data_IF_493709798283
#
_entry.id   IF_493709798283
#
_cell.length_a   1.000
_cell.length_b   1.000
_cell.length_c   1.000
_cell.angle_alpha   90.00
_cell.angle_beta   90.00
_cell.angle_gamma   90.00
#
_symmetry.space_group_name_H-M   'P 1'
#
loop_
_entity.id
_entity.type
_entity.pdbx_description
1 polymer ?
#
# COMPACT_ATOMS: atom_id res chain seq x y z
N UNK A 1 27.74 -7.88 -14.79
CA UNK A 1 27.29 -7.25 -13.32
C UNK A 1 27.63 -5.87 -13.54
N UNK A 2 26.70 -4.93 -13.90
CA UNK A 2 26.92 -3.41 -13.55
C UNK A 2 26.73 -2.94 -12.42
N UNK A 3 28.00 -2.98 -11.48
CA UNK A 3 27.57 -2.38 -10.00
C UNK A 3 26.86 -1.16 -9.86
N UNK A 4 25.95 -1.44 -9.91
CA UNK A 4 24.67 -0.22 -9.34
C UNK A 4 25.05 0.89 -8.44
N UNK A 5 25.46 2.07 -9.28
CA UNK A 5 26.19 3.21 -8.99
C UNK A 5 24.93 3.27 -7.27
N UNK A 6 26.15 3.30 -6.25
CA UNK A 6 25.68 3.42 -5.03
C UNK A 6 25.01 4.81 -5.00
N UNK A 7 25.66 6.45 -5.61
CA UNK A 7 25.53 7.59 -5.70
C UNK A 7 23.77 7.85 -6.39
N UNK A 8 23.24 7.16 -7.69
CA UNK A 8 21.99 7.17 -8.08
C UNK A 8 20.87 7.36 -6.93
N UNK A 9 20.08 8.22 -7.11
CA UNK A 9 19.41 8.36 -6.31
C UNK A 9 18.24 7.14 -6.57
N UNK A 10 17.28 6.76 -5.57
CA UNK A 10 15.99 6.24 -5.74
C UNK A 10 15.02 6.85 -5.96
N UNK A 11 14.22 6.31 -7.19
CA UNK A 11 13.24 7.38 -6.86
C UNK A 11 11.95 6.57 -6.12
N UNK A 12 10.67 7.19 -4.98
CA UNK A 12 10.02 6.61 -4.37
C UNK A 12 8.51 7.16 -4.86
N UNK A 13 8.19 6.78 -5.36
CA UNK A 13 6.63 7.41 -5.46
C UNK A 13 5.42 7.03 -4.21
N UNK A 14 5.01 7.84 -3.60
CA UNK A 14 3.73 7.29 -2.48
C UNK A 14 3.99 7.77 -1.48
N UNK A 15 5.86 8.19 -1.42
CA UNK A 15 6.12 8.33 0.19
C UNK A 15 5.24 8.72 1.47
N UNK A 16 4.55 9.83 0.87
CA UNK A 16 3.36 10.30 1.66
C UNK A 16 1.93 9.67 1.69
N UNK A 17 1.90 8.49 1.21
CA UNK A 17 0.83 7.75 1.06
C UNK A 17 0.22 6.96 2.38
N UNK A 18 -0.96 7.44 2.75
CA UNK A 18 -1.34 7.06 3.91
C UNK A 18 -2.17 5.74 3.96
N UNK A 19 -1.60 4.59 3.03
CA UNK A 19 -2.26 3.22 2.75
C UNK A 19 -1.16 2.39 2.88
N UNK A 20 -1.12 1.88 4.10
CA UNK A 20 0.10 1.12 4.98
C UNK A 20 1.30 2.02 4.66
N UNK A 21 1.55 2.47 4.04
CA UNK A 21 2.70 3.55 4.61
C UNK A 21 3.85 3.01 4.24
N UNK A 22 3.91 2.07 2.76
CA UNK A 22 4.77 1.34 2.31
C UNK A 22 5.76 2.60 1.51
N UNK A 23 5.34 3.26 1.26
CA UNK A 23 6.18 4.20 0.92
C UNK A 23 7.28 5.10 1.60
N UNK A 24 6.90 5.10 2.86
CA UNK A 24 7.31 5.72 3.82
C UNK A 24 8.44 4.98 4.43
N UNK A 25 8.07 3.72 5.17
CA UNK A 25 8.88 3.01 5.46
C UNK A 25 9.63 2.52 4.78
N UNK A 26 9.82 2.47 3.35
CA UNK A 26 10.82 2.00 1.95
C UNK A 26 11.56 3.19 2.35
N UNK A 27 11.27 4.52 1.84
CA UNK A 27 12.19 5.62 2.40
C UNK A 27 13.34 5.44 3.36
N UNK A 28 12.88 5.44 4.47
CA UNK A 28 13.49 4.73 5.86
C UNK A 28 14.66 3.84 5.66
N UNK A 29 14.30 2.76 5.42
CA UNK A 29 14.34 1.36 5.41
C UNK A 29 15.92 1.70 3.95
N UNK A 30 15.59 2.23 3.09
CA UNK A 30 16.87 2.34 1.89
C UNK A 30 17.70 3.64 2.65
N UNK A 31 17.56 4.45 3.21
CA UNK A 31 18.41 5.56 3.96
C UNK A 31 19.25 4.59 4.93
N UNK A 32 18.86 4.23 5.84
CA UNK A 32 19.75 3.16 6.63
C UNK A 32 20.14 2.38 6.16
N UNK A 33 20.09 1.55 5.17
CA UNK A 33 20.99 0.89 4.44
C UNK A 33 21.89 1.78 2.84
N UNK A 34 22.78 2.90 3.11
CA UNK A 34 23.30 4.15 2.68
C UNK A 34 22.59 4.78 1.27
N UNK A 35 21.58 4.18 1.08
CA UNK A 35 21.11 4.39 -0.48
C UNK A 35 20.40 6.20 -0.29
N UNK A 36 20.95 6.67 -1.83
CA UNK A 36 20.14 7.72 -1.60
C UNK A 36 18.47 7.74 -2.31
N UNK A 37 17.67 8.91 -1.34
CA UNK A 37 16.38 8.29 -1.79
C UNK A 37 16.07 9.62 -2.46
N UNK A 38 15.09 10.20 -3.62
CA UNK A 38 14.26 11.04 -3.86
C UNK A 38 12.80 10.69 -4.26
N UNK A 39 12.16 11.23 -3.21
CA UNK A 39 10.48 11.05 -3.13
C UNK A 39 9.88 12.05 -3.74
N UNK A 40 9.09 11.44 -4.54
CA UNK A 40 7.99 12.34 -5.64
C UNK A 40 6.97 12.63 -4.01
N UNK A 41 6.52 13.55 -4.24
CA UNK A 41 5.29 14.18 -3.26
C UNK A 41 4.56 15.45 -4.41
N UNK A 42 2.82 15.22 -3.82
CA UNK A 42 2.17 16.18 -4.95
C UNK A 42 2.22 17.75 -4.22
N UNK A 43 2.77 17.46 -3.24
CA UNK A 43 2.44 18.98 -2.23
C UNK A 43 3.66 19.32 -1.29
N UNK A 44 3.96 20.10 -0.90
CA UNK A 44 4.74 20.46 0.37
C UNK A 44 4.05 20.79 1.32
N UNK A 45 4.06 19.80 2.27
CA UNK A 45 3.12 19.73 3.68
C UNK A 45 3.61 19.20 5.18
N UNK A 46 2.83 19.24 6.08
CA UNK A 46 3.29 18.43 6.90
C UNK A 46 3.95 17.10 6.91
N UNK A 47 3.63 16.28 5.64
CA UNK A 47 4.16 14.71 5.47
C UNK A 47 5.32 14.55 5.17
N UNK A 48 6.30 15.51 4.69
CA UNK A 48 7.00 15.44 4.00
C UNK A 48 8.42 15.77 5.27
N UNK A 49 7.97 16.00 6.43
CA UNK A 49 8.93 16.46 7.28
C UNK A 49 9.80 14.74 7.70
N UNK A 50 9.20 14.22 7.78
CA UNK A 50 9.80 12.48 8.54
C UNK A 50 10.77 12.46 7.33
N UNK A 51 10.81 12.57 5.77
CA UNK A 51 11.09 12.26 4.68
C UNK A 51 12.65 13.43 4.70
N UNK A 52 12.51 14.64 5.02
CA UNK A 52 13.33 15.53 5.13
C UNK A 52 14.36 15.12 5.77
N UNK A 53 13.80 14.84 7.21
CA UNK A 53 14.67 14.12 8.91
C UNK A 53 15.53 13.16 8.38
N UNK A 54 15.28 12.13 7.60
CA UNK A 54 15.93 11.25 6.86
C UNK A 54 16.73 11.23 6.00
N UNK A 55 16.86 12.94 4.77
CA UNK A 55 17.96 13.16 4.22
C UNK A 55 17.01 12.92 2.69
N UNK A 56 16.26 12.69 2.95
CA UNK A 56 15.11 12.39 0.86
C UNK A 56 15.46 13.72 0.67
N UNK A 57 15.94 13.14 -0.74
CA UNK A 57 15.60 14.51 -1.87
C UNK A 57 13.83 14.56 -1.42
N UNK A 58 13.29 15.84 -1.69
CA UNK A 58 12.23 15.94 -2.00
C UNK A 58 11.97 16.37 -3.21
N UNK A 59 11.13 16.25 -4.25
CA UNK A 59 10.85 16.18 -5.84
C UNK A 59 9.24 16.45 -5.83
N UNK A 60 8.86 17.87 -6.03
CA UNK A 60 7.40 17.87 -6.08
C UNK A 60 7.06 17.52 -7.74
N UNK A 61 5.91 16.68 -7.81
CA UNK A 61 5.76 16.50 -9.21
C UNK A 61 3.89 15.42 -9.14
N UNK A 62 3.26 15.49 -10.19
CA UNK A 62 2.09 14.61 -9.60
C UNK A 62 1.80 13.43 -11.18
N UNK A 63 1.77 12.64 -10.56
CA UNK A 63 1.80 11.13 -11.73
C UNK A 63 0.82 11.62 -12.72
N UNK A 64 -0.39 12.79 -12.51
CA UNK A 64 -1.31 13.37 -13.83
C UNK A 64 -0.73 13.90 -14.88
N UNK A 65 0.54 14.66 -14.08
CA UNK A 65 1.39 15.41 -15.32
C UNK A 65 2.82 15.14 -15.82
N UNK A 66 2.79 14.60 -16.59
CA UNK A 66 4.18 14.18 -17.27
C UNK A 66 5.19 14.87 -17.49
N UNK A 67 5.12 16.53 -17.43
CA UNK A 67 6.28 17.09 -17.72
C UNK A 67 7.41 17.02 -16.40
N UNK A 68 5.92 17.18 -15.02
CA UNK A 68 6.93 16.99 -13.57
C UNK A 68 7.54 16.04 -13.37
N UNK A 69 7.31 14.76 -13.85
CA UNK A 69 8.04 13.65 -13.90
C UNK A 69 9.19 13.39 -14.20
N UNK A 70 9.25 14.42 -14.99
CA UNK A 70 10.50 14.71 -16.04
C UNK A 70 12.08 14.67 -15.15
N UNK A 71 11.96 15.62 -14.26
CA UNK A 71 12.83 16.32 -13.21
C UNK A 71 13.21 15.06 -12.00
N UNK A 72 11.82 14.20 -12.16
CA UNK A 72 11.65 13.52 -10.62
C UNK A 72 12.79 12.31 -11.19
N UNK A 73 12.69 12.08 -12.66
CA UNK A 73 13.49 10.79 -13.59
C UNK A 73 14.65 11.01 -13.95
N UNK A 74 15.13 12.05 -13.54
CA UNK A 74 16.75 12.13 -14.18
C UNK A 74 17.67 11.60 -13.66
N UNK A 75 18.60 11.06 -13.83
CA UNK A 75 19.70 10.15 -13.17
C UNK A 75 19.21 9.14 -12.27
N UNK A 76 17.72 8.68 -12.08
CA UNK A 76 17.72 7.72 -11.85
C UNK A 76 17.66 6.29 -11.81
N UNK A 77 18.47 5.39 -11.32
CA UNK A 77 18.84 3.45 -11.70
C UNK A 77 17.56 3.18 -11.28
N UNK A 78 16.63 3.52 -10.09
CA UNK A 78 15.97 2.53 -9.32
C UNK A 78 14.49 3.30 -9.28
N UNK A 79 13.63 2.43 -9.45
CA UNK A 79 12.39 3.14 -8.99
C UNK A 79 11.61 2.52 -8.79
N UNK A 80 10.37 3.06 -7.80
CA UNK A 80 9.24 2.28 -6.58
C UNK A 80 8.30 2.85 -7.09
N UNK A 81 7.29 2.53 -7.89
CA UNK A 81 6.21 2.71 -8.55
C UNK A 81 5.33 2.37 -7.69
N UNK A 82 4.17 3.24 -6.86
CA UNK A 82 3.01 2.67 -5.76
C UNK A 82 1.86 3.70 -5.95
N UNK A 83 0.83 3.37 -6.68
CA UNK A 83 -0.42 4.50 -6.89
C UNK A 83 -1.03 4.30 -5.33
N UNK A 84 -2.15 5.14 -5.00
CA UNK A 84 -3.25 4.97 -4.03
C UNK A 84 -4.23 4.20 -4.32
N UNK A 85 -5.27 3.64 -3.58
CA UNK A 85 -6.42 3.19 -3.78
C UNK A 85 -7.29 4.27 -4.40
N UNK A 86 -7.35 4.62 -5.96
CA UNK A 86 -7.97 6.04 -6.55
C UNK A 86 -7.95 5.33 -7.87
N UNK A 87 -9.00 6.05 -8.73
CA UNK A 87 -8.79 6.31 -9.97
C UNK A 87 -7.42 6.99 -10.87
N UNK A 88 -7.31 6.21 -12.13
CA UNK A 88 -6.49 7.15 -12.45
C UNK A 88 -5.36 6.43 -12.75
N UNK A 89 -5.29 5.23 -12.12
CA UNK A 89 -3.81 4.80 -12.02
C UNK A 89 -3.10 4.34 -13.44
N UNK A 90 -4.05 4.07 -14.59
CA UNK A 90 -3.28 4.00 -15.76
C UNK A 90 -2.97 4.95 -16.17
N UNK A 91 -3.48 6.09 -16.28
CA UNK A 91 -3.11 7.50 -16.74
C UNK A 91 -1.42 7.62 -16.58
N UNK A 92 -1.52 7.57 -15.13
CA UNK A 92 -0.71 7.64 -13.96
C UNK A 92 1.07 6.58 -14.43
N UNK A 93 0.34 5.58 -14.71
CA UNK A 93 1.61 4.62 -15.49
C UNK A 93 2.05 5.04 -16.92
N UNK A 94 1.20 5.47 -17.83
CA UNK A 94 1.47 6.13 -18.78
C UNK A 94 1.98 7.52 -18.97
N UNK A 95 1.70 8.46 -17.96
CA UNK A 95 2.77 9.16 -17.77
C UNK A 95 4.02 9.05 -17.07
N UNK A 96 4.41 8.07 -15.98
CA UNK A 96 5.47 7.79 -15.76
C UNK A 96 6.52 6.76 -16.25
N UNK A 97 5.59 6.23 -17.39
CA UNK A 97 6.51 5.48 -18.51
C UNK A 97 6.67 6.45 -19.30
N UNK A 98 5.74 7.16 -19.88
CA UNK A 98 6.47 8.37 -20.88
C UNK A 98 7.72 8.99 -20.48
N UNK A 99 7.77 9.97 -19.37
CA UNK A 99 8.71 10.51 -18.97
C UNK A 99 10.12 9.81 -18.40
N UNK A 100 9.97 8.42 -17.96
CA UNK A 100 10.71 7.51 -17.99
C UNK A 100 11.69 7.54 -19.03
N UNK A 101 10.99 7.12 -20.47
CA UNK A 101 11.47 6.77 -21.73
C UNK A 101 12.27 8.05 -22.08
N UNK A 102 11.71 9.23 -21.71
CA UNK A 102 12.15 10.96 -22.29
C UNK A 102 13.62 10.95 -21.70
N UNK A 103 13.80 10.26 -20.04
CA UNK A 103 15.08 10.69 -19.68
C UNK A 103 16.37 9.41 -20.37
N UNK A 104 15.55 8.50 -21.12
CA UNK A 104 16.37 7.79 -21.22
C UNK A 104 15.93 6.19 -21.36
N UNK A 105 14.91 5.76 -20.23
CA UNK A 105 14.37 4.68 -19.81
C UNK A 105 14.98 3.13 -19.18
N UNK A 106 16.28 3.92 -18.59
CA UNK A 106 17.68 2.84 -18.08
C UNK A 106 16.89 2.19 -16.81
N UNK A 107 15.95 2.98 -16.11
CA UNK A 107 15.76 2.82 -14.63
C UNK A 107 14.54 1.27 -14.52
N UNK A 108 14.73 0.37 -13.37
CA UNK A 108 14.45 -0.91 -12.92
C UNK A 108 13.52 0.04 -12.13
N UNK A 109 12.14 -0.46 -12.59
CA UNK A 109 11.15 -0.16 -12.20
C UNK A 109 10.47 -1.40 -11.25
N UNK A 110 10.21 -0.86 -9.47
CA UNK A 110 9.38 -2.27 -8.96
C UNK A 110 8.32 -0.97 -8.79
N UNK A 111 6.98 -2.30 -8.98
CA UNK A 111 5.57 -2.08 -8.92
C UNK A 111 4.92 -2.37 -8.09
N UNK A 112 4.63 -1.77 -7.11
CA UNK A 112 3.76 -2.02 -6.09
C UNK A 112 2.17 -2.14 -6.22
N UNK A 113 1.92 -3.74 -6.72
CA UNK A 113 0.73 -3.49 -7.44
C UNK A 113 -0.08 -5.24 -5.89
N UNK A 114 -0.90 -5.10 -6.34
CA UNK A 114 -2.23 -5.67 -5.62
C UNK A 114 -2.55 -7.41 -6.02
N UNK A 115 -3.07 -7.95 -5.38
CA UNK A 115 -3.44 -9.48 -5.64
C UNK A 115 -4.87 -9.74 -6.70
N UNK A 116 -5.87 -8.62 -6.47
CA UNK A 116 -6.94 -8.04 -7.71
C UNK A 116 -6.55 -8.07 -8.85
N UNK A 117 -5.33 -7.35 -9.47
CA UNK A 117 -4.49 -6.81 -10.61
C UNK A 117 -5.37 -8.32 -12.02
N UNK A 118 -5.99 -8.15 -12.56
CA UNK A 118 -6.25 -9.16 -13.80
C UNK A 118 -7.33 -8.59 -14.24
N UNK A 119 -7.42 -8.89 -15.97
CA UNK A 119 -8.28 -8.54 -16.44
C UNK A 119 -9.56 -9.10 -16.49
N UNK A 120 -10.19 -10.08 -16.13
CA UNK A 120 -11.58 -10.58 -15.24
C UNK A 120 -11.51 -10.26 -13.96
N UNK A 121 -11.04 -9.10 -13.02
CA UNK A 121 -11.01 -9.29 -11.85
C UNK A 121 -12.49 -8.71 -11.51
N UNK A 122 -13.16 -8.77 -10.35
CA UNK A 122 -14.88 -7.90 -10.58
C UNK A 122 -14.35 -6.68 -9.87
N UNK A 123 -13.45 -6.07 -9.80
CA UNK A 123 -13.30 -4.89 -9.33
C UNK A 123 -12.51 -4.10 -10.44
N UNK A 124 -13.40 -2.72 -10.30
CA UNK A 124 -12.81 -1.95 -11.82
C UNK A 124 -11.06 -1.61 -11.36
N UNK A 125 -11.00 -1.31 -10.02
CA UNK A 125 -9.56 -0.80 -9.83
C UNK A 125 -8.20 -1.91 -9.61
N UNK A 126 -9.29 -3.17 -9.96
CA UNK A 126 -8.25 -4.74 -10.28
C UNK A 126 -7.87 -4.78 -11.47
N UNK A 127 -9.07 -4.53 -12.28
CA UNK A 127 -8.68 -3.92 -13.81
C UNK A 127 -7.56 -3.01 -13.99
N UNK A 128 -8.41 -2.09 -13.68
CA UNK A 128 -7.04 -0.78 -13.92
C UNK A 128 -5.89 -0.75 -13.52
N UNK A 129 -5.35 -1.51 -12.05
CA UNK A 129 -4.14 -2.68 -12.00
C UNK A 129 -3.49 -2.88 -13.19
N UNK A 130 -3.99 -4.02 -13.44
CA UNK A 130 -3.85 -5.02 -14.49
C UNK A 130 -3.51 -4.06 -15.63
N UNK A 131 -4.47 -3.24 -16.26
CA UNK A 131 -4.21 -2.58 -17.40
C UNK A 131 -2.55 -1.29 -17.03
N UNK A 132 -2.43 -0.94 -15.89
CA UNK A 132 -1.49 0.12 -15.77
C UNK A 132 0.11 -0.72 -15.86
N UNK A 133 -0.30 -2.28 -14.82
CA UNK A 133 0.89 -2.83 -15.06
C UNK A 133 1.38 -3.14 -16.44
N UNK A 134 0.30 -3.85 -17.89
CA UNK A 134 0.50 -3.64 -19.44
C UNK A 134 1.43 -2.24 -20.05
N UNK A 135 0.78 -1.22 -19.76
CA UNK A 135 1.16 0.14 -20.07
C UNK A 135 2.53 0.08 -19.39
N UNK A 136 2.71 -0.03 -18.57
CA UNK A 136 4.00 -0.18 -18.03
C UNK A 136 5.28 -1.76 -18.82
N UNK A 137 4.63 -2.70 -19.15
CA UNK A 137 5.79 -3.47 -19.74
C UNK A 137 5.52 -3.46 -21.42
N UNK A 138 4.48 -2.62 -21.94
CA UNK A 138 4.56 -2.27 -23.14
C UNK A 138 5.23 -0.85 -23.63
N UNK A 139 5.84 0.59 -22.43
CA UNK A 139 6.67 1.27 -22.45
C UNK A 139 8.30 0.37 -23.11
N UNK A 140 8.63 -0.80 -22.45
CA UNK A 140 9.38 -1.15 -22.37
C UNK A 140 10.45 -1.06 -21.25
N UNK A 141 9.67 -0.91 -19.98
CA UNK A 141 10.67 -0.86 -19.17
C UNK A 141 11.09 -1.93 -18.26
N UNK A 142 11.76 -1.78 -17.35
CA UNK A 142 12.75 -3.21 -16.96
C UNK A 142 11.99 -3.43 -15.18
N UNK A 143 10.93 -4.17 -15.42
CA UNK A 143 10.01 -4.47 -14.50
C UNK A 143 9.97 -5.50 -13.35
N UNK A 144 9.69 -5.31 -12.35
CA UNK A 144 9.51 -6.63 -11.05
C UNK A 144 7.98 -5.88 -10.08
N UNK A 145 7.11 -6.56 -11.00
CA UNK A 145 5.80 -6.37 -10.28
C UNK A 145 5.56 -7.16 -9.40
N UNK A 146 5.26 -6.49 -8.20
CA UNK A 146 5.37 -7.13 -6.40
C UNK A 146 3.29 -7.64 -6.70
N UNK A 147 2.44 -8.14 -6.82
CA UNK A 147 1.32 -8.01 -6.54
C UNK A 147 0.87 -8.85 -5.34
N UNK A 148 0.78 -8.08 -4.33
CA UNK A 148 0.71 -8.33 -2.77
C UNK A 148 -0.71 -8.46 -2.58
N UNK A 149 -1.10 -9.97 -2.36
CA UNK A 149 -2.42 -10.52 -2.37
C UNK A 149 -2.84 -10.57 -0.97
N UNK A 150 -2.29 -9.54 -0.39
CA UNK A 150 -2.67 -9.66 1.13
C UNK A 150 -3.22 -8.25 1.94
N UNK A 151 -4.07 -8.28 2.57
CA UNK A 151 -4.88 -7.13 3.22
C UNK A 151 -3.73 -6.72 4.14
N UNK A 152 -3.73 -5.50 4.43
CA UNK A 152 -2.96 -4.84 5.18
C UNK A 152 -3.56 -4.82 6.56
N UNK A 153 -2.63 -5.26 7.82
CA UNK A 153 -3.16 -4.58 9.09
C UNK A 153 -3.76 -3.31 9.80
N UNK A 154 -3.37 -1.69 8.59
CA UNK A 154 -3.29 -0.81 8.68
C UNK A 154 -5.22 -0.39 7.76
N UNK A 155 -5.52 -1.96 7.33
CA UNK A 155 -6.88 -1.35 7.36
C UNK A 155 -8.18 -1.42 8.59
N UNK A 156 -7.66 -2.11 9.33
CA UNK A 156 -8.09 -2.50 10.45
C UNK A 156 -8.61 -0.82 11.48
N UNK A 157 -7.84 -0.53 11.59
CA UNK A 157 -7.66 1.07 12.53
C UNK A 157 -8.48 1.68 11.36
N UNK A 158 -8.00 1.86 9.68
CA UNK A 158 -8.33 2.62 9.00
C UNK A 158 -10.27 2.27 8.63
N UNK A 159 -10.75 1.32 8.24
CA UNK A 159 -11.69 0.89 7.74
C UNK A 159 -13.07 1.01 9.51
N UNK A 160 -12.49 0.30 10.25
CA UNK A 160 -13.07 0.10 11.31
C UNK A 160 -12.77 0.56 12.56
N UNK A 161 -12.21 1.65 12.62
CA UNK A 161 -11.44 2.55 14.05
C UNK A 161 -12.56 2.87 14.73
N UNK A 162 -13.34 3.42 13.97
CA UNK A 162 -14.81 4.12 14.69
C UNK A 162 -15.59 2.98 15.26
N UNK A 163 -16.02 2.02 14.73
CA UNK A 163 -16.80 1.44 15.18
C UNK A 163 -16.06 -0.01 16.04
N UNK A 164 -14.62 -0.46 16.02
CA UNK A 164 -13.98 -0.68 17.27
C UNK A 164 -14.61 -0.31 18.57
N UNK A 165 -13.95 1.51 18.34
CA UNK A 165 -14.01 2.36 19.72
C UNK A 165 -15.41 2.58 20.38
N UNK A 166 -16.17 3.10 19.37
CA UNK A 166 -17.78 3.53 19.63
C UNK A 166 -18.19 2.19 20.00
N UNK A 167 -18.26 0.84 19.39
CA UNK A 167 -19.48 -0.15 19.31
C UNK A 167 -18.68 -1.49 19.96
N UNK A 168 -17.27 -1.70 19.32
CA UNK A 168 -16.67 -2.88 20.09
C UNK A 168 -17.36 -3.73 18.70
N UNK A 169 -17.08 -3.46 17.34
CA UNK A 169 -17.62 -4.41 16.66
C UNK A 169 -16.87 -4.22 15.17
N UNK A 170 -16.12 -4.84 14.42
CA UNK A 170 -16.04 -5.04 12.77
C UNK A 170 -17.35 -5.72 12.40
N UNK A 171 -17.44 -4.78 11.28
CA UNK A 171 -18.69 -5.01 10.00
C UNK A 171 -17.92 -4.60 8.74
N UNK A 172 -18.42 -6.29 7.93
CA UNK A 172 -17.73 -5.92 6.12
C UNK A 172 -18.25 -7.21 5.93
N UNK A 173 -18.04 -7.64 4.83
CA UNK A 173 -18.79 -8.61 4.04
C UNK A 173 -17.96 -9.64 3.38
N UNK A 174 -17.00 -9.97 4.31
CA UNK A 174 -15.79 -10.93 3.68
C UNK A 174 -16.77 -12.03 4.39
N UNK A 175 -17.29 -12.41 5.01
CA UNK A 175 -17.97 -13.24 6.10
C UNK A 175 -16.73 -13.83 6.52
N UNK A 176 -16.55 -15.70 6.77
CA UNK A 176 -16.31 -16.32 7.16
C UNK A 176 -14.69 -16.36 6.65
N UNK A 177 -14.61 -15.71 5.43
CA UNK A 177 -13.19 -16.42 4.50
C UNK A 177 -12.01 -15.88 5.61
N UNK A 178 -11.34 -16.48 5.15
CA UNK A 178 -9.61 -16.73 6.00
C UNK A 178 -8.92 -15.91 4.62
N UNK A 179 -8.50 -14.67 4.99
CA UNK A 179 -7.27 -13.88 4.23
C UNK A 179 -6.09 -14.17 4.73
N UNK A 180 -5.03 -13.86 3.69
CA UNK A 180 -3.76 -13.34 3.85
C UNK A 180 -3.66 -11.92 4.55
N UNK A 181 -2.90 -11.93 5.02
CA UNK A 181 -2.32 -10.68 6.24
C UNK A 181 -1.20 -10.18 5.90
N UNK A 182 -0.69 -8.74 5.69
CA UNK A 182 0.72 -8.08 6.22
C UNK A 182 0.56 -6.96 6.82
N UNK A 183 1.77 -6.70 7.35
CA UNK A 183 2.05 -5.28 7.67
C UNK A 183 2.36 -4.17 6.52
N UNK A 184 1.91 -3.31 6.28
CA UNK A 184 2.55 -1.94 5.41
C UNK A 184 4.28 -2.07 5.70
N UNK A 185 5.23 -2.46 6.86
CA UNK A 185 6.26 -2.49 6.94
C UNK A 185 6.98 -3.65 6.43
N UNK A 186 6.27 -5.34 6.37
CA UNK A 186 6.94 -6.71 5.75
C UNK A 186 6.34 -5.97 4.46
N UNK A 187 5.27 -5.54 3.69
CA UNK A 187 5.18 -5.36 2.18
C UNK A 187 6.33 -4.01 1.78
N UNK A 188 6.61 -3.03 2.69
CA UNK A 188 8.24 -2.18 2.36
C UNK A 188 9.41 -2.85 2.30
N UNK A 189 9.69 -3.89 2.94
CA UNK A 189 10.69 -5.20 3.52
C UNK A 189 10.81 -5.67 1.91
N UNK A 190 9.30 -5.95 1.51
CA UNK A 190 9.64 -6.84 0.21
C UNK A 190 9.67 -6.04 -1.21
N UNK A 191 9.90 -4.59 -1.12
CA UNK A 191 9.72 -3.52 -1.88
C UNK A 191 11.16 -3.32 -1.29
N UNK A 192 12.28 -3.59 -0.82
CA UNK A 192 13.44 -3.02 -0.37
C UNK A 192 14.54 -4.15 -1.50
N UNK A 193 13.90 -5.19 -0.82
CA UNK A 193 14.81 -6.70 -1.37
C UNK A 193 14.63 -6.82 -3.06
N UNK A 194 13.08 -6.01 -3.56
CA UNK A 194 12.89 -5.65 -4.61
C UNK A 194 13.22 -5.19 -5.54
N UNK A 195 14.10 -4.16 -4.75
CA UNK A 195 14.92 -2.98 -5.92
C UNK A 195 16.24 -3.57 -5.04
N UNK A 196 17.40 -3.70 -4.11
CA UNK A 196 18.56 -4.16 -3.86
C UNK A 196 18.81 -5.40 -4.24
N UNK A 197 17.98 -6.76 -4.26
CA UNK A 197 18.30 -7.76 -4.51
C UNK A 197 17.32 -8.42 -5.21
N UNK A 198 17.03 -8.06 -6.82
CA UNK A 198 15.97 -8.77 -7.07
C UNK A 198 16.47 -9.89 -7.54
N UNK A 199 17.49 -10.43 -7.75
CA UNK A 199 17.82 -12.09 -7.91
C UNK A 199 17.56 -13.12 -6.63
N UNK A 200 16.76 -12.74 -5.65
CA UNK A 200 15.91 -13.46 -4.53
C UNK A 200 14.51 -13.79 -5.17
N UNK A 201 13.72 -13.10 -6.24
CA UNK A 201 13.16 -13.36 -6.72
C UNK A 201 13.17 -14.29 -7.76
N UNK A 202 11.84 -15.19 -8.38
CA UNK A 202 11.83 -16.03 -9.37
C UNK A 202 12.31 -15.04 -10.55
N UNK A 203 12.48 -16.58 -11.46
CA UNK A 203 12.22 -15.84 -12.93
C UNK A 203 11.12 -15.27 -13.57
N UNK A 204 10.73 -14.28 -13.92
CA UNK A 204 9.38 -13.93 -14.40
C UNK A 204 8.82 -12.12 -13.66
N UNK A 205 8.79 -11.27 -15.18
CA UNK A 205 7.72 -9.75 -13.81
C UNK A 205 7.17 -9.60 -13.00
N UNK A 206 6.33 -10.93 -12.89
CA UNK A 206 5.03 -10.59 -11.73
C UNK A 206 5.14 -12.00 -10.71
N UNK A 207 5.49 -11.04 -9.47
CA UNK A 207 5.60 -12.04 -8.64
C UNK A 207 4.49 -11.91 -7.56
N UNK A 208 4.03 -12.91 -6.72
CA UNK A 208 3.26 -13.28 -5.63
C UNK A 208 3.37 -13.14 -4.43
N UNK A 209 4.30 -12.16 -3.57
CA UNK A 209 5.17 -12.37 -2.16
C UNK A 209 4.17 -13.07 -1.08
N UNK A 210 4.31 -14.07 -0.47
CA UNK A 210 3.65 -14.57 0.55
C UNK A 210 3.04 -14.09 1.94
N UNK A 211 1.94 -13.39 2.12
CA UNK A 211 1.35 -12.64 3.49
C UNK A 211 1.87 -13.24 4.79
N UNK A 212 1.89 -12.65 5.76
CA UNK A 212 2.37 -13.35 7.08
C UNK A 212 1.49 -13.76 7.73
N UNK A 213 0.03 -13.97 7.93
CA UNK A 213 -0.51 -14.64 8.58
C UNK A 213 -1.92 -14.62 7.71
N UNK A 214 -2.99 -15.97 7.84
CA UNK A 214 -3.79 -16.55 7.30
C UNK A 214 -5.06 -16.10 8.70
N UNK A 215 -5.90 -15.13 8.59
CA UNK A 215 -6.85 -14.43 9.29
C UNK A 215 -8.52 -14.29 9.16
N UNK A 216 -9.20 -14.92 9.18
CA UNK A 216 -10.53 -14.26 9.57
C UNK A 216 -11.28 -12.89 10.20
N UNK A 217 -11.87 -12.41 9.21
CA UNK A 217 -12.06 -11.37 10.68
C UNK A 217 -12.70 -11.38 11.98
N UNK A 218 -13.27 -12.57 12.05
CA UNK A 218 -13.53 -13.11 13.69
C UNK A 218 -12.45 -13.27 14.55
N UNK A 219 -11.32 -14.00 13.94
CA UNK A 219 -10.10 -13.71 14.22
C UNK A 219 -9.33 -12.52 14.69
N UNK A 220 -9.69 -11.89 13.46
CA UNK A 220 -9.11 -10.61 13.99
C UNK A 220 -9.56 -9.69 15.14
N UNK A 221 -11.03 -9.90 15.36
CA UNK A 221 -11.76 -9.21 16.62
C UNK A 221 -11.40 -10.27 17.69
N UNK A 222 -11.22 -11.28 17.70
CA UNK A 222 -10.63 -11.70 18.69
C UNK A 222 -9.23 -11.30 19.24
N UNK A 223 -8.29 -11.57 18.14
CA UNK A 223 -6.86 -10.59 18.75
C UNK A 223 -7.29 -9.36 19.37
N UNK A 224 -8.08 -8.94 19.27
CA UNK A 224 -8.39 -7.16 19.35
C UNK A 224 -8.85 -6.89 20.58
N UNK A 225 -9.91 -7.63 21.04
CA UNK A 225 -10.45 -7.81 21.97
C UNK A 225 -9.50 -8.37 23.46
N UNK A 226 -8.60 -9.55 23.21
CA UNK A 226 -7.52 -9.93 23.88
C UNK A 226 -6.35 -8.88 24.49
N UNK A 227 -6.42 -8.32 23.34
CA UNK A 227 -5.26 -7.32 23.07
C UNK A 227 -5.38 -5.39 23.87
N UNK A 228 -6.67 -5.19 23.24
CA UNK A 228 -7.61 -3.94 24.33
C UNK A 228 -8.24 -4.12 25.54
N UNK A 229 -8.21 -5.22 25.77
CA UNK A 229 -8.62 -5.96 27.34
C UNK A 229 -10.71 -5.23 27.36
N UNK A 230 -10.89 -5.60 26.20
CA UNK A 230 -12.68 -5.43 25.81
C UNK A 230 -13.20 -6.32 24.68
N UNK A 231 -14.09 -6.61 24.51
CA UNK A 231 -14.86 -7.03 23.85
C UNK A 231 -15.25 -6.79 22.48
N UNK A 232 -14.89 -6.96 21.39
CA UNK A 232 -14.89 -7.00 20.31
C UNK A 232 -15.45 -7.67 19.23
N UNK A 233 -16.42 -8.04 18.91
CA UNK A 233 -17.26 -9.05 17.60
C UNK A 233 -17.21 -8.52 16.33
N UNK A 234 -16.69 -9.91 15.26
CA UNK A 234 -17.13 -9.93 13.79
C UNK A 234 -18.88 -9.89 13.40
N UNK A 235 -19.11 -8.98 13.21
CA UNK A 235 -20.44 -8.79 12.22
C UNK A 235 -20.32 -8.82 11.17
N UNK A 236 -20.61 -10.07 10.02
CA UNK A 236 -21.13 -9.99 8.55
C UNK A 236 -22.35 -9.15 8.43
N UNK A 237 -22.00 -8.10 7.49
CA UNK A 237 -23.14 -7.62 6.72
C UNK A 237 -23.45 -7.54 5.30
N UNK A 238 -24.04 -7.47 3.98
CA UNK A 238 -24.22 -7.19 2.99
C UNK A 238 -22.80 -6.47 2.42
N UNK A 239 -22.70 -6.61 0.95
CA UNK A 239 -21.57 -5.66 0.26
C UNK A 239 -22.12 -4.13 0.03
N UNK A 240 -23.56 -3.85 0.04
CA UNK A 240 -24.26 -2.97 -0.29
C UNK A 240 -24.00 -2.10 1.48
N UNK A 241 -24.23 -2.51 2.31
CA UNK A 241 -24.21 -1.80 3.67
C UNK A 241 -22.72 -2.02 4.21
N UNK A 242 -21.69 -2.47 3.71
CA UNK A 242 -20.02 -2.00 3.78
C UNK A 242 -19.88 -1.36 3.08
N UNK A 243 -20.01 -1.18 1.37
CA UNK A 243 -19.79 0.40 0.93
C UNK A 243 -20.47 1.06 1.43
N UNK A 244 -21.96 1.48 1.71
CA UNK A 244 -22.29 2.70 2.32
C UNK A 244 -21.54 2.94 3.58
N UNK A 245 -21.03 2.21 4.61
CA UNK A 245 -20.62 3.00 5.37
C UNK A 245 -19.08 2.96 5.16
N UNK A 246 -18.61 2.41 4.25
CA UNK A 246 -17.19 3.27 4.07
C UNK A 246 -17.07 4.35 3.21
N UNK A 247 -18.20 4.61 2.10
CA UNK A 247 -18.37 5.98 1.48
C UNK A 247 -18.97 7.05 2.86
N UNK A 248 -20.13 6.58 4.01
CA UNK A 248 -19.87 7.54 4.77
C UNK A 248 -18.35 7.88 5.87
N UNK A 249 -17.91 7.32 5.84
CA UNK A 249 -16.44 7.47 6.41
C UNK A 249 -15.81 8.47 5.59
N UNK A 250 -15.70 8.01 4.00
CA UNK A 250 -14.94 9.04 2.71
C UNK A 250 -15.32 10.27 3.10
N UNK A 251 -16.98 10.79 3.15
CA UNK A 251 -17.40 11.68 3.54
C UNK A 251 -16.99 12.93 4.79
N UNK A 252 -16.88 12.20 5.82
CA UNK A 252 -16.68 12.38 7.15
C UNK A 252 -14.96 12.58 7.63
N UNK A 253 -14.47 12.17 6.11
CA UNK A 253 -13.19 12.15 6.41
C UNK A 253 -12.43 12.97 4.76
N UNK A 254 -13.02 13.66 4.63
CA UNK A 254 -12.33 14.54 2.81
C UNK A 254 -10.65 14.33 3.46
N UNK A 255 -10.13 13.60 2.23
CA UNK A 255 -8.49 13.54 1.44
C UNK A 255 -8.11 12.22 2.83
N UNK A 256 -8.75 11.49 3.46
CA UNK A 256 -8.35 10.67 4.40
C UNK A 256 -8.01 9.15 3.36
N UNK A 257 -7.91 8.09 4.12
CA UNK A 257 -7.14 6.73 3.67
C UNK A 257 -8.16 6.37 2.67
N UNK A 258 -9.84 6.51 3.24
CA UNK A 258 -10.97 5.56 3.03
C UNK A 258 -11.15 6.79 1.80
N UNK A 259 -12.13 6.52 0.64
CA UNK A 259 -12.55 6.72 -0.47
C UNK A 259 -13.44 6.65 -1.09
N UNK A 260 -14.27 6.91 -2.24
CA UNK A 260 -15.20 5.58 -2.88
C UNK A 260 -14.50 4.64 -4.17
N UNK A 261 -13.39 5.23 -4.38
CA UNK A 261 -12.69 3.84 -5.18
C UNK A 261 -12.33 2.76 -4.46
N UNK A 262 -11.87 3.25 -3.20
CA UNK A 262 -11.64 1.79 -2.31
C UNK A 262 -12.63 1.66 -1.83
N UNK A 263 -13.87 1.98 -1.15
CA UNK A 263 -15.09 1.84 -0.59
C UNK A 263 -15.96 0.45 -1.91
N UNK A 264 -15.28 0.78 -3.00
CA UNK A 264 -16.12 -0.25 -3.95
C UNK A 264 -15.17 -1.44 -4.18
N UNK A 265 -13.72 -0.81 -4.66
CA UNK A 265 -13.07 -1.54 -4.47
C UNK A 265 -12.68 -3.47 -3.39
N UNK A 266 -12.94 -2.52 -2.18
CA UNK A 266 -12.50 -3.77 -1.08
C UNK A 266 -13.56 -4.23 -0.81
N UNK A 267 -15.29 -3.65 -0.78
CA UNK A 267 -16.50 -4.27 -0.71
C UNK A 267 -17.02 -5.23 -1.93
N UNK A 268 -16.35 -5.34 -3.20
CA UNK A 268 -16.52 -5.77 -4.28
C UNK A 268 -15.54 -7.19 -4.21
N UNK A 269 -14.67 -7.17 -3.48
CA UNK A 269 -13.66 -8.18 -3.19
C UNK A 269 -13.89 -9.22 -2.40
N UNK A 270 -14.44 -8.14 -1.52
CA UNK A 270 -15.36 -9.02 0.32
C UNK A 270 -16.22 -9.90 -0.04
N UNK A 271 -17.28 -9.35 -0.98
CA UNK A 271 -18.29 -10.12 -1.84
C UNK A 271 -17.50 -11.64 -2.51
N UNK A 272 -16.74 -11.25 -3.58
CA UNK A 272 -16.28 -12.09 -4.55
C UNK A 272 -15.81 -13.15 -3.57
N UNK A 273 -14.66 -12.76 -2.53
CA UNK A 273 -13.90 -13.95 -1.65
C UNK A 273 -14.94 -14.45 -0.91
N UNK A 274 -16.24 -13.84 0.06
CA UNK A 274 -16.79 -14.79 0.46
C UNK A 274 -17.53 -15.57 -0.57
N UNK A 275 -17.62 -15.51 -1.56
CA UNK A 275 -18.35 -16.49 -2.36
C UNK A 275 -17.44 -17.57 -3.00
N UNK A 276 -16.35 -17.02 -3.41
CA UNK A 276 -15.66 -18.24 -4.09
C UNK A 276 -14.61 -19.25 -3.42
N UNK A 277 -15.09 -19.01 -2.08
CA UNK A 277 -14.07 -20.02 -1.02
C UNK A 277 -12.32 -19.55 -1.05
N UNK A 278 -11.78 -20.40 -0.74
CA UNK A 278 -10.19 -20.16 -0.71
C UNK A 278 -9.63 -20.63 -2.18
N UNK A 279 -8.98 -19.39 -2.69
CA UNK A 279 -8.16 -19.10 -3.62
C UNK A 279 -6.62 -19.67 -3.25
N UNK A 280 -6.02 -20.67 -4.19
CA UNK A 280 -5.31 -21.29 -4.52
C UNK A 280 -3.82 -20.41 -4.43
N UNK A 281 -4.03 -18.95 -4.91
CA UNK A 281 -2.78 -18.27 -5.11
C UNK A 281 -2.62 -16.91 -4.33
N UNK A 282 -3.62 -17.35 -3.00
CA UNK A 282 -3.68 -16.43 -1.56
C UNK A 282 -2.67 -17.47 -0.51
N UNK A 283 -1.07 -17.47 -0.16
CA UNK A 283 -0.64 -18.29 0.80
C UNK A 283 -0.51 -16.98 2.02
N UNK A 284 -0.71 -17.61 3.38
CA UNK A 284 0.27 -16.97 4.44
C UNK A 284 1.39 -17.97 4.42
N UNK A 285 3.00 -17.53 4.62
CA UNK A 285 4.18 -18.26 5.07
C UNK A 285 4.95 -17.37 5.19
N UNK A 286 5.13 -17.04 7.00
CA UNK A 286 5.48 -16.55 7.22
C UNK A 286 7.42 -16.36 7.34
N UNK A 287 7.48 -18.20 7.02
CA UNK A 287 8.91 -18.42 6.83
C UNK A 287 9.41 -18.07 5.70
N UNK A 288 8.39 -18.35 4.65
CA UNK A 288 9.37 -17.59 3.64
C UNK A 288 9.29 -15.91 2.82
N UNK A 289 8.51 -15.81 3.65
CA UNK A 289 8.72 -13.97 3.84
C UNK A 289 10.18 -13.85 4.76
N UNK A 290 10.71 -14.48 5.99
CA UNK A 290 11.19 -14.27 6.45
C UNK A 290 12.57 -14.10 5.55
N UNK A 291 12.46 -15.62 5.11
CA UNK A 291 13.88 -16.55 4.27
C UNK A 291 13.91 -14.63 2.78
N UNK A 292 12.49 -14.30 2.40
CA UNK A 292 12.87 -13.42 1.85
C UNK A 292 13.28 -11.96 1.95
N UNK A 293 12.73 -11.56 3.07
CA UNK A 293 13.36 -10.17 3.80
C UNK A 293 14.36 -10.50 4.84
N UNK A 294 14.79 -11.22 5.73
CA UNK A 294 15.67 -11.65 6.07
C UNK A 294 15.78 -11.51 7.53
N UNK A 295 13.90 -11.09 7.86
CA UNK A 295 13.88 -10.82 9.12
C UNK A 295 11.84 -11.33 9.67
N UNK A 296 11.87 -11.53 10.65
CA UNK A 296 10.84 -12.47 11.40
C UNK A 296 9.81 -10.58 10.74
N UNK A 297 8.79 -11.40 9.82
CA UNK A 297 7.14 -10.82 9.97
C UNK A 297 6.55 -10.46 11.19
N UNK A 298 6.28 -8.91 10.97
CA UNK A 298 5.19 -8.92 12.10
C UNK A 298 3.75 -9.61 12.22
N UNK A 299 3.67 -9.79 13.32
CA UNK A 299 2.48 -10.38 13.44
C UNK A 299 0.97 -9.87 13.73
N UNK A 300 -0.08 -9.42 13.52
CA UNK A 300 -0.85 -9.15 13.26
C UNK A 300 -1.44 -8.28 15.16
N UNK A 301 -0.90 -9.36 15.91
CA UNK A 301 -1.24 -9.25 17.44
C UNK A 301 -0.20 -8.31 18.22
N UNK A 302 1.13 -8.34 17.23
CA UNK A 302 2.31 -7.35 17.68
C UNK A 302 1.94 -5.78 16.86
N UNK A 303 1.15 -6.18 16.02
CA UNK A 303 0.78 -4.80 15.09
C UNK A 303 0.10 -3.96 16.00
N UNK A 304 -1.25 -5.03 16.69
CA UNK A 304 -2.23 -4.43 17.66
C UNK A 304 -1.56 -3.62 18.92
N UNK A 305 -0.88 -4.17 19.69
CA UNK A 305 0.35 -3.49 20.81
C UNK A 305 1.03 -2.31 20.56
N UNK A 306 1.93 -2.50 19.22
CA UNK A 306 2.41 -1.53 18.47
C UNK A 306 1.44 -0.41 18.18
N UNK A 307 0.48 -0.31 17.67
CA UNK A 307 -0.31 0.59 17.43
C UNK A 307 -1.49 1.17 18.21
N UNK A 308 -1.84 0.41 19.42
CA UNK A 308 -2.83 0.56 20.37
C UNK A 308 -3.52 1.37 20.18
N UNK A 309 -2.75 2.94 20.61
CA UNK A 309 -3.61 4.05 20.39
C UNK A 309 -4.23 4.66 19.02
N UNK A 310 -4.14 3.73 18.04
CA UNK A 310 -4.92 3.69 17.16
C UNK A 310 -6.33 3.35 16.69
N UNK A 311 -6.53 2.51 17.76
CA UNK A 311 -7.92 1.55 18.19
C UNK A 311 -8.78 2.53 19.29
N UNK A 312 -7.82 2.58 20.39
CA UNK A 312 -8.68 3.75 21.44
C UNK A 312 -8.85 5.26 21.32
N UNK A 313 -8.11 6.04 20.36
CA UNK A 313 -8.22 7.48 20.41
C UNK A 313 -8.77 7.73 19.11
N UNK A 314 -9.76 8.81 19.34
CA UNK A 314 -10.47 8.98 17.95
C UNK A 314 -9.07 10.13 17.14
N UNK A 315 -9.38 9.68 15.56
CA UNK A 315 -8.34 10.20 15.05
C UNK A 315 -8.32 11.88 15.31
N UNK A 316 -7.13 12.44 15.51
CA UNK A 316 -6.73 13.74 15.70
C UNK A 316 -7.51 14.35 14.35
N UNK A 317 -8.33 15.32 14.48
CA UNK A 317 -8.52 16.09 13.75
C UNK A 317 -7.03 17.20 12.91
N UNK A 318 -7.34 17.39 11.90
CA UNK A 318 -6.16 18.17 11.65
C UNK A 318 -6.12 19.78 12.02
N UNK A 319 -5.02 20.38 12.94
CA UNK A 319 -5.55 21.41 12.93
C UNK A 319 -5.32 22.48 11.96
N UNK A 320 -7.18 22.96 11.94
CA UNK A 320 -7.46 23.71 11.50
C UNK A 320 -6.58 25.48 12.01
N UNK A 321 -5.71 25.54 11.34
CA UNK A 321 -4.94 27.43 11.66
C UNK A 321 -5.98 27.78 11.44
N UNK A 322 -6.35 28.71 12.73
CA UNK A 322 -7.02 29.61 12.68
C UNK A 322 -6.19 31.03 12.30
N UNK A 323 -6.50 31.16 11.25
CA UNK A 323 -5.72 32.70 10.62
C UNK A 323 -6.25 33.79 11.31
N UNK A 324 -5.84 34.21 12.57
CA UNK A 324 -5.87 35.20 13.25
C UNK A 324 -5.08 36.06 11.87
N UNK A 325 -6.47 36.87 11.43
CA UNK A 325 -5.97 38.30 10.98
C UNK A 325 -7.08 39.31 11.94
N UNK A 326 -6.12 39.73 12.84
CA UNK A 326 -6.59 41.20 13.07
C UNK A 326 -5.71 42.53 12.56
#
# INVERSE_FOLDING_TARGET
MTSSDTTSPILITGATGRHGGTGAHLARRLREAGRSVRALVRRLDERIAPLQALGAEIVVGDLHDRASLVPALEGVGLAYFTYPVNGGIVQAAANFAAAARQVGGHARVVVMSNGASHPESPSHFGRAHWLAEEVLGWAGLDLLILRIASLFYENVPTAHGRSIRDEGVIRNCFGDARLTWISGEDAAEIGLVALLHPERFERGRVQYPPGAELLSHAEVARVLSEELSRPIRFEPITREAWRDELLALAEAQPGGAVNPDMADHISTIGAAVATAGKRPSQTADAAALQRLTGRAPLSFRSFVQKERERFLQAAREPSTLRSQHG
#
